data_IF_864174822816
#
_entry.id   IF_864174822816
#
_cell.length_a   1.000
_cell.length_b   1.000
_cell.length_c   1.000
_cell.angle_alpha   90.00
_cell.angle_beta   90.00
_cell.angle_gamma   90.00
#
_symmetry.space_group_name_H-M   'P 1'
#
loop_
_entity.id
_entity.type
_entity.pdbx_description
1 polymer ?
#
# COMPACT_ATOMS: atom_id res chain seq x y z
N UNK A 1 -1.11 -1.52 34.83
CA UNK A 1 -0.54 0.14 34.55
C UNK A 1 -1.35 0.91 33.82
N UNK A 2 -1.71 2.02 33.94
CA UNK A 2 -2.56 2.69 32.93
C UNK A 2 -2.12 3.18 31.55
N UNK A 3 -3.15 3.15 30.78
CA UNK A 3 -2.91 2.93 29.40
C UNK A 3 -1.95 4.30 29.10
N UNK A 4 -2.08 5.69 30.07
CA UNK A 4 -0.90 6.52 29.96
C UNK A 4 0.14 6.31 30.14
N UNK A 5 0.47 5.41 31.17
CA UNK A 5 1.47 4.93 31.63
C UNK A 5 2.45 4.17 30.37
N UNK A 6 1.54 3.10 29.85
CA UNK A 6 2.04 2.15 28.36
C UNK A 6 2.55 2.92 27.48
N UNK A 7 1.96 4.30 27.43
CA UNK A 7 1.88 4.89 25.93
C UNK A 7 3.70 5.54 26.39
N UNK A 8 3.84 5.95 27.72
CA UNK A 8 5.05 6.58 28.02
C UNK A 8 6.10 5.65 28.05
N UNK A 9 5.75 4.76 28.15
CA UNK A 9 7.02 3.71 28.21
C UNK A 9 7.40 3.82 26.74
N UNK A 10 6.55 3.65 25.86
CA UNK A 10 6.48 3.31 24.30
C UNK A 10 7.54 4.72 23.84
N UNK A 11 7.02 5.63 24.48
CA UNK A 11 7.83 7.20 24.15
C UNK A 11 9.10 7.17 24.66
N UNK A 12 9.46 6.16 25.84
CA UNK A 12 10.74 6.31 26.15
C UNK A 12 11.96 5.16 25.39
N UNK A 13 11.47 4.18 25.04
CA UNK A 13 11.47 2.86 24.37
C UNK A 13 11.97 3.92 22.67
N UNK A 14 11.18 5.12 22.22
CA UNK A 14 11.79 6.03 21.01
C UNK A 14 12.72 6.52 21.41
N UNK A 15 12.62 7.32 22.56
CA UNK A 15 13.73 8.45 23.11
C UNK A 15 14.90 7.47 23.16
N UNK A 16 15.16 6.77 23.77
CA UNK A 16 16.50 5.74 23.89
C UNK A 16 17.07 4.82 22.80
N UNK A 17 16.10 5.03 21.72
CA UNK A 17 16.36 4.26 20.49
C UNK A 17 16.08 3.37 20.13
N UNK A 18 15.42 2.37 21.64
CA UNK A 18 14.91 0.76 21.67
C UNK A 18 14.51 0.45 20.23
N UNK A 19 13.55 0.96 20.08
CA UNK A 19 12.68 1.15 18.91
C UNK A 19 12.22 2.34 17.69
N UNK A 20 11.93 1.89 16.52
CA UNK A 20 11.89 2.85 15.13
C UNK A 20 10.46 3.62 15.83
N UNK A 21 10.52 5.08 15.28
CA UNK A 21 9.34 5.76 14.89
C UNK A 21 8.05 4.82 14.67
N UNK A 22 7.96 4.20 13.60
CA UNK A 22 7.32 2.62 13.23
C UNK A 22 6.28 2.17 14.04
N UNK A 23 7.56 1.37 14.61
CA UNK A 23 7.39 0.57 16.14
C UNK A 23 6.49 1.25 17.00
N UNK A 24 6.86 2.30 17.37
CA UNK A 24 5.98 3.05 18.42
C UNK A 24 4.86 3.52 17.84
N UNK A 25 4.52 3.73 16.62
CA UNK A 25 3.32 4.34 16.27
C UNK A 25 2.20 2.86 16.55
N UNK A 26 2.93 1.58 15.78
CA UNK A 26 2.22 0.41 15.87
C UNK A 26 1.90 -0.01 17.27
N UNK A 27 2.81 0.22 18.09
CA UNK A 27 2.21 0.07 19.76
C UNK A 27 1.10 0.74 20.16
N UNK A 28 1.72 2.11 19.79
CA UNK A 28 0.56 3.05 20.73
C UNK A 28 -0.93 2.49 19.56
N UNK A 29 -0.53 2.34 18.81
CA UNK A 29 -2.60 2.10 18.17
C UNK A 29 -2.97 0.57 18.49
N UNK A 30 -2.07 -0.34 18.91
CA UNK A 30 -2.23 -1.70 19.90
C UNK A 30 -3.37 -1.37 20.45
N UNK A 31 -2.34 -0.45 21.55
CA UNK A 31 -3.31 0.26 22.64
C UNK A 31 -3.89 0.73 22.91
N UNK A 32 -4.31 1.54 21.70
CA UNK A 32 -6.15 2.20 21.69
C UNK A 32 -6.98 1.22 20.86
N UNK A 33 -6.97 0.37 20.17
CA UNK A 33 -7.74 -0.59 19.36
C UNK A 33 -8.03 -1.45 20.13
N UNK A 34 -7.68 -1.89 21.49
CA UNK A 34 -7.63 -2.82 22.39
C UNK A 34 -8.67 -2.61 23.41
N UNK A 35 -8.99 -1.16 23.31
CA UNK A 35 -10.27 -0.65 23.83
C UNK A 35 -12.04 -0.36 23.03
N UNK A 36 -11.71 -0.76 22.14
CA UNK A 36 -13.00 -0.23 21.11
C UNK A 36 -14.21 -1.29 21.08
N UNK A 37 -14.50 -1.74 22.30
CA UNK A 37 -15.06 -2.88 22.64
C UNK A 37 -16.93 -2.20 23.27
N UNK A 38 -16.74 -1.01 23.23
CA UNK A 38 -18.01 -0.38 23.93
C UNK A 38 -18.04 0.88 24.15
N UNK A 39 -19.28 1.18 23.10
CA UNK A 39 -20.48 2.89 22.76
C UNK A 39 -19.76 3.58 21.97
N UNK A 40 -20.53 3.90 21.51
CA UNK A 40 -21.35 5.16 20.79
C UNK A 40 -21.11 6.66 20.86
N UNK A 41 -20.37 7.43 19.86
CA UNK A 41 -20.63 8.85 19.53
C UNK A 41 -20.31 10.17 19.87
N UNK A 42 -20.66 9.73 21.54
CA UNK A 42 -19.65 11.28 22.09
C UNK A 42 -17.91 10.86 22.28
N UNK A 43 -17.51 10.18 22.14
CA UNK A 43 -16.39 9.77 21.91
C UNK A 43 -15.00 10.79 20.79
N UNK A 44 -16.10 10.79 19.66
CA UNK A 44 -15.14 11.61 18.44
C UNK A 44 -14.78 12.88 19.23
N UNK A 45 -15.35 14.06 19.31
CA UNK A 45 -15.35 15.07 20.05
C UNK A 45 -13.42 14.80 20.69
N UNK A 46 -13.77 14.15 21.62
CA UNK A 46 -12.91 13.67 22.94
C UNK A 46 -11.50 13.15 22.16
N UNK A 47 -11.45 12.39 21.52
CA UNK A 47 -10.37 12.03 20.37
C UNK A 47 -9.55 12.41 19.85
N UNK A 48 -10.49 13.40 18.73
CA UNK A 48 -9.93 14.91 18.29
C UNK A 48 -8.78 15.68 19.53
N UNK A 49 -9.28 15.76 20.77
CA UNK A 49 -8.99 17.20 21.29
C UNK A 49 -6.95 16.02 22.12
N UNK A 50 -7.46 14.85 22.48
CA UNK A 50 -6.46 14.20 22.91
C UNK A 50 -5.40 13.54 22.24
N UNK A 51 -5.89 13.54 20.90
CA UNK A 51 -4.59 13.35 19.62
C UNK A 51 -4.04 14.58 19.77
N UNK A 52 -4.40 15.97 19.46
CA UNK A 52 -3.55 17.30 19.62
C UNK A 52 -3.24 17.55 20.38
N UNK A 53 -3.80 16.78 21.87
CA UNK A 53 -2.60 17.38 22.85
C UNK A 53 -1.65 16.50 22.88
N UNK A 54 -1.45 15.03 22.07
CA UNK A 54 -0.30 14.28 22.05
C UNK A 54 0.52 14.24 21.36
N UNK A 55 0.11 14.71 20.15
CA UNK A 55 0.79 15.71 19.12
C UNK A 55 1.82 16.83 19.99
N UNK A 56 0.79 17.80 20.27
CA UNK A 56 1.85 18.90 21.10
C UNK A 56 3.18 18.13 22.35
N UNK A 57 2.27 17.31 22.60
CA UNK A 57 3.34 16.96 23.95
C UNK A 57 4.92 16.30 23.43
N UNK A 58 4.27 15.64 21.97
CA UNK A 58 5.56 15.08 21.08
C UNK A 58 6.36 15.72 20.40
N UNK A 59 5.85 17.57 20.13
CA UNK A 59 6.58 18.60 19.94
C UNK A 59 7.19 19.27 20.93
N UNK A 60 6.89 19.38 22.08
CA UNK A 60 7.81 19.46 23.27
C UNK A 60 9.07 19.20 23.86
N UNK A 61 8.43 17.51 23.78
CA UNK A 61 9.43 16.55 23.38
C UNK A 61 11.09 16.68 22.84
N UNK A 62 10.31 16.74 21.36
CA UNK A 62 11.20 16.95 20.14
C UNK A 62 12.13 18.34 20.30
N UNK A 63 11.56 19.22 21.15
CA UNK A 63 12.15 20.73 21.86
C UNK A 63 12.69 21.13 22.83
N UNK A 64 12.70 19.97 23.58
CA UNK A 64 13.93 19.62 24.83
C UNK A 64 14.78 18.41 24.47
N UNK A 65 14.63 17.83 23.55
CA UNK A 65 16.05 17.03 22.84
C UNK A 65 16.56 17.76 22.08
N UNK A 66 16.29 18.53 21.08
CA UNK A 66 16.98 19.44 20.62
C UNK A 66 17.82 20.07 21.18
N UNK A 67 17.78 20.77 22.71
CA UNK A 67 18.11 21.33 23.77
C UNK A 67 19.54 20.49 24.38
N UNK A 68 19.38 18.98 24.49
CA UNK A 68 20.27 17.92 25.38
C UNK A 68 21.18 17.80 24.10
N UNK A 69 20.77 17.68 22.63
CA UNK A 69 21.51 17.38 21.49
C UNK A 69 22.73 18.09 20.63
N UNK A 70 23.03 19.29 21.44
CA UNK A 70 23.82 20.53 20.68
C UNK A 70 24.97 19.93 20.30
N UNK A 71 25.43 18.51 20.08
CA UNK A 71 26.95 18.82 20.19
C UNK A 71 27.49 17.71 18.41
N UNK A 72 26.79 17.41 18.16
CA UNK A 72 27.35 16.87 17.16
C UNK A 72 26.63 17.25 15.56
N UNK A 73 25.39 17.97 15.63
CA UNK A 73 25.15 18.65 14.05
C UNK A 73 24.68 19.56 13.48
N UNK A 74 24.64 20.02 12.34
CA UNK A 74 24.35 21.16 11.90
C UNK A 74 22.85 21.74 12.38
N UNK A 75 22.59 22.41 13.04
CA UNK A 75 21.87 23.40 13.52
C UNK A 75 20.33 23.43 12.68
N UNK A 76 20.79 23.82 11.35
CA UNK A 76 19.90 24.42 10.51
C UNK A 76 19.26 23.38 9.93
N UNK A 77 20.03 21.81 9.68
CA UNK A 77 19.21 20.54 8.93
C UNK A 77 17.90 20.25 9.71
N UNK A 78 18.53 19.72 10.96
CA UNK A 78 17.82 19.73 12.02
C UNK A 78 16.42 20.28 12.43
N UNK A 79 16.35 21.73 12.44
CA UNK A 79 15.62 22.75 12.96
C UNK A 79 14.45 22.68 11.59
N UNK A 80 15.05 22.51 10.05
CA UNK A 80 14.52 22.28 8.79
C UNK A 80 13.53 21.14 8.88
N UNK A 81 14.33 20.00 9.81
CA UNK A 81 13.15 18.37 9.63
C UNK A 81 12.22 18.79 10.60
N UNK A 82 12.48 19.33 11.39
CA UNK A 82 11.48 19.54 12.96
C UNK A 82 10.31 20.25 12.80
N UNK A 83 10.63 21.81 11.90
CA UNK A 83 9.88 22.31 11.40
C UNK A 83 8.93 21.70 10.34
N UNK A 84 9.24 20.69 9.39
CA UNK A 84 8.76 19.80 8.14
C UNK A 84 7.98 19.34 8.76
N UNK A 85 8.36 18.45 9.67
CA UNK A 85 7.45 17.13 10.47
C UNK A 85 6.47 17.68 11.40
N UNK A 86 6.82 18.85 11.75
CA UNK A 86 5.74 19.72 12.48
C UNK A 86 4.25 19.98 11.42
N UNK A 87 4.73 20.89 10.56
CA UNK A 87 3.77 21.01 9.72
C UNK A 87 2.73 20.10 9.13
N UNK A 88 3.95 19.17 8.94
CA UNK A 88 2.82 17.45 8.22
C UNK A 88 1.93 16.67 8.87
N UNK A 89 2.96 17.34 10.48
CA UNK A 89 1.91 16.31 11.15
C UNK A 89 0.13 17.45 11.53
N UNK A 90 0.23 18.64 11.72
CA UNK A 90 -0.42 19.24 11.76
C UNK A 90 -1.72 19.51 10.80
N UNK A 91 -1.39 19.28 9.37
CA UNK A 91 -1.82 19.10 8.14
C UNK A 91 -2.34 17.95 8.33
N UNK A 92 -1.94 16.55 8.51
CA UNK A 92 -2.77 15.24 8.56
C UNK A 92 -3.49 15.09 9.91
N UNK A 93 -3.66 15.94 11.08
CA UNK A 93 -4.78 16.19 11.90
C UNK A 93 -5.33 17.07 11.39
N UNK A 94 -5.92 17.54 10.50
CA UNK A 94 -6.69 18.01 10.06
C UNK A 94 -7.30 17.54 8.83
N UNK A 95 -7.03 16.42 8.13
CA UNK A 95 -7.43 15.36 7.24
C UNK A 95 -7.90 14.26 7.68
N UNK A 96 -7.29 13.88 8.79
CA UNK A 96 -7.72 12.78 9.57
C UNK A 96 -9.41 12.42 9.82
N UNK A 97 -10.18 13.58 9.93
CA UNK A 97 -11.73 13.90 10.04
C UNK A 97 -12.26 12.93 8.87
N UNK A 98 -11.86 12.44 7.67
CA UNK A 98 -12.29 11.39 6.63
C UNK A 98 -12.07 10.10 6.47
N UNK A 99 -11.17 10.01 6.82
CA UNK A 99 -10.50 8.39 6.90
C UNK A 99 -10.15 7.62 7.98
N UNK A 100 -10.54 6.72 7.31
CA UNK A 100 -10.86 5.30 8.20
C UNK A 100 -9.66 4.83 8.60
N UNK A 101 -9.49 3.55 9.67
CA UNK A 101 -8.21 3.55 10.46
C UNK A 101 -7.17 2.81 9.79
N UNK A 102 -7.48 2.54 8.54
CA UNK A 102 -5.52 2.28 7.94
C UNK A 102 -4.71 3.34 7.48
N UNK A 103 -5.06 4.05 7.02
CA UNK A 103 -4.23 5.50 6.56
C UNK A 103 -3.44 6.29 7.78
N UNK A 104 -3.57 5.87 8.38
CA UNK A 104 -2.46 6.90 9.60
C UNK A 104 -1.49 6.03 9.63
N UNK A 105 -1.11 4.95 9.78
CA UNK A 105 0.18 3.55 9.49
C UNK A 105 0.83 4.20 8.54
N UNK A 106 0.36 4.63 7.61
CA UNK A 106 0.79 4.57 6.18
C UNK A 106 1.44 6.06 6.05
N UNK A 107 0.55 6.86 6.77
CA UNK A 107 1.27 8.03 6.56
C UNK A 107 2.56 8.28 7.61
N UNK A 108 2.41 7.29 8.68
CA UNK A 108 3.87 7.31 9.81
C UNK A 108 4.72 6.84 9.04
N UNK A 109 4.47 5.70 8.34
CA UNK A 109 5.75 5.05 7.40
C UNK A 109 6.38 6.04 6.68
N UNK A 110 5.78 6.85 6.15
CA UNK A 110 6.21 7.89 4.90
C UNK A 110 6.67 8.57 5.33
N UNK A 111 5.99 9.86 6.63
CA UNK A 111 7.11 10.56 7.60
C UNK A 111 8.55 10.20 7.90
N UNK A 112 8.37 9.20 8.41
CA UNK A 112 9.47 8.13 8.93
C UNK A 112 10.66 7.78 7.61
N UNK A 113 10.36 7.94 6.56
CA UNK A 113 11.33 7.57 5.50
C UNK A 113 11.87 9.12 4.97
N UNK A 114 10.88 10.19 5.62
CA UNK A 114 11.48 11.29 5.06
C UNK A 114 12.59 11.96 6.13
N UNK A 115 12.27 11.85 7.49
CA UNK A 115 12.75 11.66 9.14
C UNK A 115 14.04 10.87 9.06
N UNK A 116 14.50 9.64 8.59
CA UNK A 116 15.29 8.94 8.47
C UNK A 116 16.77 9.29 7.26
N UNK A 117 16.56 10.58 7.20
CA UNK A 117 17.64 11.30 6.75
C UNK A 117 18.77 11.11 7.48
N UNK A 118 18.94 11.14 8.54
CA UNK A 118 19.84 10.38 9.63
C UNK A 118 20.88 9.49 10.02
N UNK A 119 19.93 8.14 9.75
CA UNK A 119 20.11 7.50 9.89
C UNK A 119 21.24 6.38 9.07
N UNK A 120 21.45 7.29 7.60
CA UNK A 120 22.35 6.63 6.86
C UNK A 120 23.10 7.43 6.79
N UNK A 121 23.61 8.23 7.63
CA UNK A 121 25.23 8.83 8.04
C UNK A 121 26.15 7.91 8.98
N UNK A 122 25.52 6.28 9.46
CA UNK A 122 26.47 5.57 9.82
C UNK A 122 27.64 4.91 9.40
N UNK A 123 27.06 4.60 7.92
CA UNK A 123 27.87 3.92 7.00
C UNK A 123 29.00 4.93 5.57
N UNK A 124 28.49 6.00 6.00
CA UNK A 124 29.42 7.03 4.91
C UNK A 124 28.70 8.40 5.12
N UNK A 125 29.91 9.39 4.34
CA UNK A 125 29.39 10.74 3.78
C UNK A 125 28.12 10.74 2.76
N UNK A 126 27.03 10.92 2.95
CA UNK A 126 26.21 10.95 2.07
C UNK A 126 25.33 12.17 2.21
N UNK A 127 25.33 13.16 1.25
CA UNK A 127 24.43 14.26 1.13
C UNK A 127 23.02 13.96 0.54
N UNK A 128 21.94 14.43 1.35
CA UNK A 128 20.27 14.44 1.11
C UNK A 128 20.50 16.04 0.00
N UNK A 129 19.61 15.86 -0.68
CA UNK A 129 19.50 16.93 -1.85
C UNK A 129 18.15 16.88 -2.07
N UNK A 130 17.43 17.70 -2.45
CA UNK A 130 15.30 17.94 -2.43
C UNK A 130 15.54 18.41 -3.84
N UNK A 131 15.01 18.44 -4.80
CA UNK A 131 14.39 18.52 -5.89
C UNK A 131 12.63 18.76 -5.82
N UNK A 132 12.07 19.73 -6.58
CA UNK A 132 10.99 19.40 -6.99
C UNK A 132 10.61 20.11 -8.40
N UNK A 133 9.96 19.51 -9.36
CA UNK A 133 9.53 19.63 -10.83
C UNK A 133 8.05 19.68 -10.56
N UNK A 134 7.35 20.66 -11.28
CA UNK A 134 5.99 21.09 -11.28
C UNK A 134 5.52 21.15 -12.58
N UNK A 135 4.77 20.62 -13.08
CA UNK A 135 4.07 20.53 -14.65
C UNK A 135 2.60 21.21 -14.43
N UNK A 136 2.65 21.92 -15.30
CA UNK A 136 0.96 22.60 -14.69
C UNK A 136 0.38 22.43 -16.19
N UNK A 137 -0.96 22.48 -16.16
CA UNK A 137 -1.92 22.30 -17.74
C UNK A 137 -1.55 20.67 -17.61
N UNK A 138 -2.21 20.01 -17.11
CA UNK A 138 -2.71 18.61 -17.12
C UNK A 138 -3.24 18.32 -17.57
N UNK A 139 -3.32 17.57 -18.70
CA UNK A 139 -4.50 17.32 -19.94
C UNK A 139 -4.61 15.80 -19.36
N UNK A 140 -6.04 14.66 -19.35
CA UNK A 140 -6.73 13.93 -19.47
C UNK A 140 -5.47 13.44 -20.32
N UNK A 141 -5.13 11.52 -20.49
CA UNK A 141 -4.37 10.81 -21.22
C UNK A 141 -2.63 11.21 -21.44
N UNK A 142 -2.43 11.92 -20.55
CA UNK A 142 -0.83 12.30 -20.20
C UNK A 142 -0.33 10.88 -19.58
N UNK A 143 0.54 10.32 -19.96
CA UNK A 143 1.60 9.17 -19.10
C UNK A 143 2.31 10.00 -18.10
N UNK A 144 2.57 8.98 -17.24
CA UNK A 144 3.46 9.38 -16.06
C UNK A 144 4.86 8.30 -15.92
N UNK A 145 5.69 8.17 -15.90
CA UNK A 145 6.74 7.81 -15.55
C UNK A 145 7.75 8.19 -14.64
N UNK A 146 7.99 7.55 -13.33
CA UNK A 146 8.60 7.58 -12.17
C UNK A 146 9.36 6.31 -11.98
N UNK A 147 10.78 6.59 -11.57
CA UNK A 147 11.64 5.59 -11.42
C UNK A 147 12.88 5.87 -10.32
N UNK A 148 12.30 5.36 -9.27
CA UNK A 148 13.89 5.13 -8.66
C UNK A 148 14.48 4.37 -7.82
N UNK A 149 15.38 4.59 -6.67
CA UNK A 149 16.30 3.14 -6.89
C UNK A 149 16.94 3.34 -5.46
N UNK A 150 16.94 2.13 -4.48
CA UNK A 150 16.64 2.31 -2.96
C UNK A 150 15.55 2.98 -2.62
N UNK A 151 15.04 4.24 -2.62
CA UNK A 151 13.90 4.86 -1.79
C UNK A 151 12.18 4.60 -2.73
N UNK A 152 11.46 4.85 -1.60
CA UNK A 152 10.08 5.22 -1.34
C UNK A 152 9.47 5.58 -2.75
N UNK A 153 8.43 5.62 -3.32
CA UNK A 153 7.83 6.03 -4.28
C UNK A 153 6.48 6.47 -3.54
N UNK A 154 5.80 7.10 -3.23
CA UNK A 154 4.74 7.81 -2.76
C UNK A 154 3.80 8.36 -3.61
N UNK A 155 2.71 8.02 -3.90
CA UNK A 155 1.37 8.85 -5.09
C UNK A 155 0.33 9.54 -3.93
N UNK A 156 0.06 10.20 -4.08
CA UNK A 156 -1.06 11.66 -4.01
C UNK A 156 -1.94 12.22 -4.90
N UNK A 157 -3.40 12.35 -4.64
CA UNK A 157 -4.10 13.39 -5.34
C UNK A 157 -4.20 14.35 -4.44
N UNK A 158 -4.21 15.64 -5.34
CA UNK A 158 -4.49 16.89 -4.34
C UNK A 158 -5.57 17.73 -5.70
N UNK A 159 -5.84 18.83 -5.21
CA UNK A 159 -6.67 19.33 -5.76
C UNK A 159 -6.18 20.28 -7.19
N UNK A 160 -5.14 20.74 -7.13
CA UNK A 160 -4.77 21.63 -8.31
C UNK A 160 -4.48 21.50 -9.35
N UNK A 161 -4.75 21.56 -10.69
CA UNK A 161 -4.29 21.06 -12.13
C UNK A 161 -3.08 20.93 -12.61
N UNK A 162 -2.20 20.12 -11.83
CA UNK A 162 -0.70 19.90 -11.80
C UNK A 162 -0.16 19.01 -11.46
N UNK A 163 0.97 18.47 -11.85
CA UNK A 163 1.62 17.59 -10.95
C UNK A 163 2.63 17.95 -10.34
N UNK A 164 2.71 18.13 -9.18
CA UNK A 164 4.14 17.90 -8.87
C UNK A 164 4.92 16.53 -8.29
N UNK A 165 5.72 16.24 -8.55
CA UNK A 165 7.10 15.54 -8.40
C UNK A 165 8.52 15.84 -7.27
N UNK A 166 8.42 15.76 -6.28
CA UNK A 166 10.02 16.25 -4.93
C UNK A 166 10.05 14.75 -5.37
N UNK A 167 11.44 15.02 -5.67
CA UNK A 167 12.71 14.06 -5.43
C UNK A 167 13.84 14.16 -4.50
N UNK A 168 14.03 13.20 -3.45
CA UNK A 168 14.93 12.87 -2.16
C UNK A 168 16.06 12.29 -2.69
N UNK A 169 17.06 12.83 -3.25
CA UNK A 169 18.19 11.74 -3.79
C UNK A 169 18.92 12.14 -2.52
N UNK A 170 19.25 10.97 -1.70
CA UNK A 170 21.01 10.41 -0.93
C UNK A 170 22.10 10.03 -1.92
N UNK A 171 23.37 10.47 -1.65
CA UNK A 171 24.63 10.44 -2.97
C UNK A 171 25.83 10.57 -1.42
N UNK A 172 26.85 9.67 -2.01
CA UNK A 172 28.25 10.61 -1.54
C UNK A 172 28.47 11.73 -2.64
N UNK A 173 27.68 11.99 -4.08
CA UNK A 173 28.23 13.42 -4.39
C UNK A 173 27.17 14.68 -4.45
N UNK A 174 28.09 15.64 -4.69
CA UNK A 174 27.82 16.69 -3.99
C UNK A 174 26.62 17.37 -4.87
N UNK A 175 26.51 16.69 -6.08
CA UNK A 175 25.13 17.08 -7.41
C UNK A 175 24.30 16.73 -7.67
N UNK A 176 23.36 16.70 -7.37
CA UNK A 176 21.87 16.00 -7.34
C UNK A 176 21.46 16.18 -9.00
N UNK A 177 21.70 17.14 -9.47
CA UNK A 177 21.21 17.41 -11.15
C UNK A 177 21.78 16.46 -11.78
N UNK A 178 23.04 15.70 -11.50
CA UNK A 178 23.39 14.79 -11.98
C UNK A 178 22.54 13.36 -12.29
N UNK A 179 22.02 13.20 -10.79
CA UNK A 179 21.35 11.99 -10.51
C UNK A 179 19.85 11.84 -11.26
N UNK A 180 19.41 13.07 -11.24
CA UNK A 180 18.06 13.18 -11.57
C UNK A 180 17.72 13.28 -13.19
N UNK A 181 17.31 12.74 -14.28
CA UNK A 181 17.05 12.70 -15.31
C UNK A 181 15.17 13.09 -15.42
N UNK A 182 14.55 14.91 -15.50
CA UNK A 182 13.48 15.21 -15.54
C UNK A 182 13.26 15.33 -17.09
N UNK A 183 12.17 14.51 -17.95
CA UNK A 183 12.09 15.05 -18.92
C UNK A 183 10.13 15.00 -19.14
N UNK A 184 9.81 16.15 -19.88
CA UNK A 184 8.77 17.00 -20.31
C UNK A 184 8.45 17.04 -21.67
N UNK A 185 7.22 16.78 -22.03
CA UNK A 185 7.06 17.26 -23.57
C UNK A 185 5.35 16.95 -23.24
N UNK A 186 4.67 17.22 -24.35
CA UNK A 186 3.05 17.59 -24.23
C UNK A 186 2.52 16.40 -23.79
N UNK A 187 2.72 15.60 -23.76
CA UNK A 187 2.09 13.89 -23.30
C UNK A 187 2.50 13.27 -22.49
N UNK A 188 3.33 13.25 -22.14
CA UNK A 188 4.75 12.52 -21.55
C UNK A 188 5.70 13.41 -20.41
N UNK A 189 5.36 12.88 -18.96
CA UNK A 189 5.95 12.91 -17.75
C UNK A 189 6.78 12.03 -17.16
N UNK A 190 8.17 12.13 -17.26
CA UNK A 190 9.32 11.06 -16.42
C UNK A 190 9.90 11.82 -15.82
N UNK A 191 10.42 10.91 -14.71
CA UNK A 191 11.37 11.40 -13.74
C UNK A 191 12.13 10.18 -13.08
N UNK A 192 13.49 9.99 -13.64
CA UNK A 192 14.67 9.21 -13.64
C UNK A 192 15.93 9.55 -12.92
N UNK A 193 16.34 8.32 -12.76
CA UNK A 193 17.75 9.03 -12.61
C UNK A 193 18.62 8.17 -13.00
N UNK A 194 19.91 8.80 -13.10
CA UNK A 194 21.32 7.87 -13.93
C UNK A 194 21.87 6.86 -12.78
N UNK A 195 22.68 5.74 -13.32
CA UNK A 195 22.82 4.99 -12.44
C UNK A 195 24.56 5.42 -11.86
N UNK A 196 24.75 6.15 -11.02
CA UNK A 196 26.11 6.26 -10.39
C UNK A 196 26.03 6.13 -8.89
N UNK A 197 26.65 4.71 -9.22
CA UNK A 197 27.02 4.11 -7.61
C UNK A 197 25.98 4.03 -6.91
N UNK A 198 26.61 3.94 -5.36
CA UNK A 198 25.29 3.76 -4.16
C UNK A 198 24.57 5.02 -4.27
N UNK A 199 23.20 4.95 -4.86
CA UNK A 199 22.27 6.00 -4.93
C UNK A 199 20.99 5.98 -3.79
N UNK A 200 20.24 6.52 -3.55
CA UNK A 200 19.04 6.38 -2.96
C UNK A 200 18.05 7.60 -3.49
N UNK A 201 16.75 7.20 -4.23
CA UNK A 201 16.19 7.97 -4.83
C UNK A 201 14.35 7.87 -4.54
N UNK A 202 14.07 8.53 -3.44
CA UNK A 202 12.45 8.72 -3.28
C UNK A 202 12.15 9.83 -3.91
N UNK A 203 10.29 9.28 -4.21
CA UNK A 203 9.78 10.50 -4.71
C UNK A 203 8.34 10.72 -4.17
N UNK A 204 7.56 11.65 -3.63
CA UNK A 204 6.46 11.87 -3.72
C UNK A 204 6.00 12.69 -4.41
N UNK A 205 4.68 12.25 -5.04
CA UNK A 205 4.35 12.46 -6.43
C UNK A 205 2.38 13.13 -6.43
N UNK A 206 2.28 14.05 -6.01
CA UNK A 206 0.80 14.64 -6.31
C UNK A 206 0.42 14.57 -7.90
N UNK A 207 -0.86 14.47 -7.91
CA UNK A 207 -1.31 14.18 -8.82
C UNK A 207 -2.59 15.26 -9.12
N UNK A 208 -2.93 15.24 -10.42
CA UNK A 208 -4.40 16.18 -10.26
C UNK A 208 -5.58 14.97 -10.63
N UNK A 209 -6.66 15.60 -10.42
CA UNK A 209 -8.09 14.79 -10.32
C UNK A 209 -8.20 14.65 -12.28
N UNK A 210 -7.54 14.14 -12.46
CA UNK A 210 -7.80 13.93 -13.81
C UNK A 210 -7.19 12.42 -14.42
N UNK A 211 -7.98 11.62 -15.80
CA UNK A 211 -7.71 10.54 -15.99
C UNK A 211 -5.99 10.54 -17.01
N UNK A 212 -5.09 9.61 -16.30
CA UNK A 212 -3.96 9.44 -17.32
C UNK A 212 -4.09 8.25 -18.07
N UNK A 213 -3.28 8.15 -19.35
CA UNK A 213 -3.00 7.23 -19.90
C UNK A 213 -2.58 6.30 -19.68
N UNK A 214 -1.58 6.47 -18.79
CA UNK A 214 -1.11 5.73 -18.27
C UNK A 214 0.04 6.51 -17.32
N UNK A 215 -0.34 5.62 -16.31
CA UNK A 215 1.06 5.77 -14.60
C UNK A 215 2.05 4.40 -14.13
N UNK A 216 3.01 4.64 -14.68
CA UNK A 216 4.25 3.54 -14.10
C UNK A 216 5.36 4.30 -13.00
N UNK A 217 5.13 3.15 -11.88
CA UNK A 217 6.09 3.67 -10.99
C UNK A 217 7.05 1.96 -10.80
N UNK A 218 8.20 2.70 -10.72
CA UNK A 218 9.10 1.64 -10.46
C UNK A 218 10.31 1.89 -9.31
N UNK A 219 10.54 0.64 -8.34
CA UNK A 219 11.79 0.98 -7.79
C UNK A 219 12.72 -0.67 -7.46
N UNK A 220 13.36 -0.26 -6.90
CA UNK A 220 14.45 -1.60 -6.68
C UNK A 220 14.06 -2.08 -5.56
N UNK A 221 14.35 -1.22 -4.49
CA UNK A 221 14.11 -1.73 -2.65
C UNK A 221 13.14 -0.97 -2.06
N UNK A 222 12.55 0.20 -2.56
CA UNK A 222 11.66 0.48 -2.31
C UNK A 222 10.38 0.40 -1.95
N UNK A 223 9.49 1.07 -1.09
CA UNK A 223 8.15 0.93 -1.09
C UNK A 223 7.16 1.57 -2.18
N UNK A 224 6.31 1.42 -2.74
CA UNK A 224 5.18 1.88 -3.99
C UNK A 224 4.15 1.96 -3.00
N UNK A 225 3.94 3.40 -2.44
CA UNK A 225 2.71 3.64 -2.20
C UNK A 225 1.50 4.51 -2.80
N UNK A 226 0.42 4.09 -2.82
CA UNK A 226 -0.13 4.72 -3.98
C UNK A 226 -2.05 5.37 -3.42
N UNK A 227 -2.31 6.56 -2.71
CA UNK A 227 -3.54 7.11 -2.73
C UNK A 227 -4.07 7.91 -3.37
N UNK A 228 -5.28 7.38 -4.31
CA UNK A 228 -6.23 7.99 -5.35
C UNK A 228 -5.55 8.39 -6.52
N UNK A 229 -5.67 7.59 -7.57
CA UNK A 229 -5.53 7.72 -8.73
C UNK A 229 -6.14 7.59 -10.12
N UNK A 230 -6.22 8.10 -11.09
CA UNK A 230 -7.28 7.62 -12.46
C UNK A 230 -6.70 7.91 -13.33
N UNK A 231 -6.47 5.99 -14.26
CA UNK A 231 -5.98 5.83 -15.36
C UNK A 231 -6.63 5.08 -15.87
N UNK A 232 -5.90 4.58 -17.45
CA UNK A 232 -6.72 3.54 -18.06
C UNK A 232 -5.80 2.48 -17.70
N UNK A 233 -4.13 2.50 -17.56
CA UNK A 233 -3.21 1.27 -17.54
C UNK A 233 -2.26 2.50 -16.21
N UNK A 234 -1.98 1.37 -15.03
CA UNK A 234 -1.66 1.56 -14.20
C UNK A 234 -0.45 0.34 -14.06
N UNK A 235 0.74 0.92 -13.58
CA UNK A 235 1.71 -0.34 -12.94
C UNK A 235 2.64 0.27 -12.44
N UNK A 236 2.93 -0.83 -11.02
CA UNK A 236 4.10 -0.82 -9.84
C UNK A 236 4.67 -1.86 -9.86
N UNK A 237 6.23 -1.69 -9.92
CA UNK A 237 7.26 -2.78 -9.98
C UNK A 237 8.36 -2.14 -9.01
N UNK A 238 7.93 -3.16 -7.91
CA UNK A 238 9.46 -2.95 -6.64
C UNK A 238 10.15 -4.57 -7.00
N UNK A 239 11.27 -4.85 -6.18
CA UNK A 239 11.91 -6.46 -6.11
C UNK A 239 11.95 -6.59 -4.24
N UNK A 240 11.66 -5.67 -3.59
CA UNK A 240 12.09 -6.42 -2.41
C UNK A 240 11.29 -5.62 -1.58
N UNK A 241 10.46 -4.38 -1.70
CA UNK A 241 9.48 -3.98 -0.78
C UNK A 241 8.01 -3.91 -1.11
N UNK A 242 7.11 -3.26 -0.19
CA UNK A 242 5.66 -3.56 -0.28
C UNK A 242 4.82 -2.55 -1.29
N UNK A 243 4.43 -2.87 -2.06
CA UNK A 243 2.99 -2.11 -2.67
C UNK A 243 2.02 -2.14 -2.16
N UNK A 244 1.20 -0.89 -2.06
CA UNK A 244 -0.07 -0.81 -1.13
C UNK A 244 -0.73 0.40 -1.76
N UNK A 245 -1.90 -0.32 -2.70
CA UNK A 245 -2.95 0.64 -3.94
C UNK A 245 -4.14 0.67 -2.85
N UNK A 246 -4.15 2.17 -2.54
CA UNK A 246 -5.37 2.36 -2.06
C UNK A 246 -6.39 3.90 -2.95
N UNK A 247 -7.14 3.40 -3.05
CA UNK A 247 -8.30 4.30 -4.19
C UNK A 247 -8.12 4.14 -5.69
N UNK A 248 -7.19 3.38 -5.84
CA UNK A 248 -6.53 3.47 -7.25
C UNK A 248 -7.86 3.28 -8.29
N UNK A 249 -8.19 3.54 -9.32
CA UNK A 249 -8.66 3.81 -10.06
C UNK A 249 -8.93 3.37 -11.79
N UNK A 250 -8.13 2.47 -12.46
CA UNK A 250 -7.42 2.24 -14.12
C UNK A 250 -7.92 0.87 -14.66
N UNK A 251 -8.26 0.68 -16.28
CA UNK A 251 -9.03 0.05 -16.67
C UNK A 251 -8.29 -1.21 -16.62
N UNK A 252 -6.71 -1.32 -16.26
CA UNK A 252 -5.93 -2.32 -16.27
C UNK A 252 -4.65 -2.14 -15.32
N UNK A 253 -4.46 -2.54 -14.15
CA UNK A 253 -3.56 -2.66 -13.19
C UNK A 253 -2.51 -3.97 -13.44
N UNK A 254 -1.31 -3.83 -13.26
CA UNK A 254 -0.25 -4.54 -13.30
C UNK A 254 0.21 -4.09 -12.71
N UNK A 255 0.82 -5.53 -11.75
CA UNK A 255 1.45 -5.43 -10.30
C UNK A 255 2.63 -6.31 -10.26
N UNK A 256 3.89 -6.19 -9.97
CA UNK A 256 4.92 -7.06 -9.76
C UNK A 256 6.33 -6.78 -9.06
N UNK A 257 6.06 -7.70 -7.79
CA UNK A 257 7.70 -7.35 -7.07
C UNK A 257 8.14 -9.00 -6.63
N UNK A 258 9.04 -9.41 -6.36
CA UNK A 258 10.02 -10.58 -5.80
C UNK A 258 10.12 -11.23 -4.45
N UNK A 259 9.45 -10.15 -3.31
CA UNK A 259 10.37 -10.45 -2.33
C UNK A 259 9.64 -9.81 -0.94
N UNK A 260 8.24 -8.94 -1.54
CA UNK A 260 7.54 -8.45 -0.33
C UNK A 260 6.02 -8.03 -0.75
N UNK A 261 5.10 -7.98 0.33
CA UNK A 261 3.54 -7.74 0.17
C UNK A 261 2.79 -7.00 -1.02
N UNK A 262 1.84 -7.39 -1.28
CA UNK A 262 1.10 -6.67 -2.22
C UNK A 262 -0.42 -6.32 -1.52
N UNK A 263 -0.53 -5.34 -1.47
CA UNK A 263 -2.00 -5.15 -0.54
C UNK A 263 -2.51 -3.73 -1.26
N UNK A 264 -4.20 -4.44 -1.84
CA UNK A 264 -5.10 -3.44 -2.30
C UNK A 264 -6.30 -3.22 -1.22
N UNK A 265 -6.51 -1.85 -1.13
CA UNK A 265 -7.81 -1.42 -0.76
C UNK A 265 -8.63 -0.46 -1.47
N UNK A 266 -9.80 -0.38 -1.67
CA UNK A 266 -11.06 0.47 -2.57
C UNK A 266 -10.16 0.81 -3.98
N UNK A 267 -9.94 -0.46 -4.68
CA UNK A 267 -9.27 -0.33 -5.67
C UNK A 267 -10.68 -0.60 -6.77
N UNK A 268 -10.48 0.12 -7.99
CA UNK A 268 -11.45 -0.29 -8.86
C UNK A 268 -10.56 -0.64 -10.72
N UNK A 269 -11.08 -1.86 -11.05
CA UNK A 269 -10.48 -2.16 -12.50
C UNK A 269 -11.16 -3.35 -13.34
N UNK A 270 -11.13 -3.12 -14.08
CA UNK A 270 -11.26 -4.13 -15.13
C UNK A 270 -10.49 -5.58 -15.11
N UNK A 271 -9.26 -5.24 -15.15
CA UNK A 271 -8.47 -5.94 -15.26
C UNK A 271 -7.33 -6.09 -14.40
N UNK A 272 -7.14 -7.01 -13.26
CA UNK A 272 -5.94 -7.08 -12.50
C UNK A 272 -5.05 -8.23 -12.53
N UNK A 273 -3.66 -8.13 -12.77
CA UNK A 273 -2.61 -8.34 -13.09
C UNK A 273 -1.40 -8.67 -11.68
N UNK A 274 -1.12 -9.51 -10.91
CA UNK A 274 -0.26 -9.70 -9.77
C UNK A 274 0.36 -10.81 -10.07
N UNK A 275 1.85 -10.87 -9.96
CA UNK A 275 2.70 -11.62 -10.00
C UNK A 275 4.16 -11.04 -8.72
N UNK A 276 3.98 -12.32 -8.16
CA UNK A 276 5.44 -12.24 -7.00
C UNK A 276 5.85 -13.52 -6.91
N UNK A 277 6.91 -13.42 -6.14
CA UNK A 277 8.15 -14.98 -5.71
C UNK A 277 7.57 -15.31 -4.69
N UNK A 278 7.66 -14.31 -3.68
CA UNK A 278 7.96 -14.69 -1.90
C UNK A 278 7.19 -13.90 -0.92
N UNK A 279 5.56 -13.82 -1.51
CA UNK A 279 4.71 -12.90 -0.62
C UNK A 279 3.51 -13.31 -0.32
N UNK A 280 2.83 -12.26 0.16
CA UNK A 280 1.60 -12.14 0.42
C UNK A 280 1.07 -11.67 -0.38
N UNK A 281 0.07 -12.02 -1.51
CA UNK A 281 -1.03 -11.35 -2.14
C UNK A 281 -2.36 -10.50 -0.93
N UNK A 282 -2.71 -9.36 -0.59
CA UNK A 282 -4.12 -9.36 0.23
C UNK A 282 -4.54 -8.11 -0.39
N UNK A 283 -5.96 -8.55 -0.85
CA UNK A 283 -6.77 -7.93 -1.94
C UNK A 283 -7.95 -7.69 -1.22
N UNK A 284 -8.65 -6.14 -1.16
CA UNK A 284 -9.58 -6.35 -0.10
C UNK A 284 -10.46 -4.92 -0.66
N UNK A 285 -12.13 -5.09 -0.20
CA UNK A 285 -13.07 -4.28 -1.30
C UNK A 285 -12.70 -3.51 -2.42
N UNK A 286 -12.69 -4.55 -3.40
CA UNK A 286 -11.99 -4.44 -5.08
C UNK A 286 -13.52 -4.07 -5.90
N UNK A 287 -13.70 -3.57 -7.18
CA UNK A 287 -14.69 -3.56 -7.93
C UNK A 287 -13.85 -4.00 -9.45
N UNK A 288 -13.72 -5.52 -9.78
CA UNK A 288 -12.94 -5.98 -10.37
C UNK A 288 -13.90 -7.14 -11.38
N UNK A 289 -14.03 -6.71 -12.57
CA UNK A 289 -13.82 -7.94 -13.76
C UNK A 289 -13.32 -9.32 -13.90
N UNK A 290 -11.90 -9.21 -14.12
CA UNK A 290 -10.65 -10.02 -13.97
C UNK A 290 -9.81 -9.68 -13.03
N UNK A 291 -9.30 -11.25 -11.96
CA UNK A 291 -8.39 -11.03 -11.87
C UNK A 291 -7.22 -11.96 -11.45
N UNK A 292 -6.07 -11.79 -12.37
CA UNK A 292 -5.33 -12.65 -12.41
C UNK A 292 -3.90 -12.70 -11.11
N UNK A 293 -3.54 -13.85 -10.14
CA UNK A 293 -3.05 -13.59 -9.07
C UNK A 293 -2.20 -14.60 -8.66
N UNK A 294 -0.37 -14.00 -8.98
CA UNK A 294 0.19 -15.67 -8.78
C UNK A 294 1.72 -14.99 -7.85
N UNK A 295 1.66 -16.39 -7.06
CA UNK A 295 2.61 -16.24 -6.19
C UNK A 295 3.63 -17.35 -6.19
N UNK A 296 4.52 -17.56 -5.99
CA UNK A 296 5.06 -19.19 -5.54
C UNK A 296 5.33 -19.51 -4.28
N UNK A 297 5.47 -18.79 -2.86
CA UNK A 297 5.49 -18.84 -1.72
C UNK A 297 4.80 -18.07 -0.55
N UNK A 298 4.26 -17.29 -0.72
CA UNK A 298 3.00 -16.89 -0.70
C UNK A 298 1.55 -16.89 -0.78
N UNK A 299 0.67 -16.90 0.88
CA UNK A 299 -0.70 -16.93 0.40
C UNK A 299 -1.46 -15.74 -0.30
N UNK A 300 -2.58 -16.32 -0.85
CA UNK A 300 -3.45 -15.57 -1.54
C UNK A 300 -4.56 -14.80 -0.73
N UNK A 301 -5.26 -13.86 -0.26
CA UNK A 301 -6.09 -13.65 0.44
C UNK A 301 -6.98 -12.37 -0.34
N UNK A 302 -8.39 -12.61 -0.81
CA UNK A 302 -9.37 -12.16 -1.61
C UNK A 302 -10.62 -11.89 -0.97
N UNK A 303 -11.18 -10.38 -0.46
CA UNK A 303 -11.93 -10.65 -0.13
C UNK A 303 -12.97 -9.37 -0.33
N UNK A 304 -14.38 -9.60 0.16
CA UNK A 304 -15.33 -8.21 -0.75
C UNK A 304 -15.01 -7.83 -2.05
N UNK A 305 -15.08 -9.09 -2.97
CA UNK A 305 -15.11 -8.25 -4.40
C UNK A 305 -16.36 -8.49 -4.96
N UNK A 306 -16.92 -7.01 -5.58
CA UNK A 306 -17.93 -6.27 -6.55
C UNK A 306 -17.41 -6.72 -7.86
N UNK A 307 -18.47 -6.41 -8.86
CA UNK A 307 -18.46 -6.15 -10.06
C UNK A 307 -18.25 -4.62 -10.60
N UNK A 308 -17.27 -4.97 -11.58
CA UNK A 308 -16.87 -3.54 -11.82
C UNK A 308 -18.24 -2.98 -13.18
N UNK A 309 -18.15 -1.94 -13.44
CA UNK A 309 -19.06 -1.18 -13.71
C UNK A 309 -19.33 -1.46 -15.15
N UNK A 310 -20.58 -2.27 -15.58
CA UNK A 310 -21.03 -2.69 -16.98
C UNK A 310 -20.77 -4.09 -17.02
N UNK A 311 -20.13 -4.64 -15.91
CA UNK A 311 -19.90 -6.04 -16.32
C UNK A 311 -20.70 -7.42 -14.74
N UNK A 312 -21.44 -8.08 -15.46
CA UNK A 312 -22.10 -9.33 -14.54
C UNK A 312 -21.16 -9.99 -13.85
N UNK A 313 -19.97 -10.60 -14.57
CA UNK A 313 -19.22 -11.80 -14.40
C UNK A 313 -17.65 -11.16 -13.57
N UNK A 314 -17.20 -12.13 -12.37
CA UNK A 314 -16.34 -11.70 -11.77
C UNK A 314 -15.62 -12.82 -12.12
N UNK A 315 -13.59 -12.62 -12.32
CA UNK A 315 -13.08 -14.45 -12.90
C UNK A 315 -12.35 -14.22 -12.23
N UNK A 316 -12.11 -15.31 -11.32
CA UNK A 316 -10.70 -14.91 -10.39
C UNK A 316 -9.87 -16.32 -10.81
N UNK A 317 -8.29 -16.05 -10.94
CA UNK A 317 -7.81 -16.84 -11.12
C UNK A 317 -6.43 -16.64 -10.02
N UNK A 318 -6.18 -17.77 -9.12
CA UNK A 318 -5.59 -17.68 -8.40
C UNK A 318 -4.11 -18.65 -8.32
N UNK A 319 -2.88 -18.49 -8.07
CA UNK A 319 -2.60 -19.39 -8.03
C UNK A 319 -1.15 -19.29 -6.94
N UNK A 320 -0.65 -20.39 -6.37
CA UNK A 320 0.16 -20.75 -5.54
C UNK A 320 1.20 -21.74 -5.45
N UNK A 321 2.17 -22.02 -4.93
CA UNK A 321 2.68 -23.35 -4.97
C UNK A 321 2.58 -23.58 -3.51
N UNK A 322 3.35 -22.56 -2.33
CA UNK A 322 3.76 -23.17 -1.06
C UNK A 322 2.71 -22.72 0.17
N UNK A 323 1.96 -22.53 -0.36
CA UNK A 323 0.78 -21.42 0.72
C UNK A 323 -0.48 -21.84 0.45
N UNK A 324 -1.83 -21.39 1.22
CA UNK A 324 -2.79 -21.83 1.08
C UNK A 324 -3.67 -20.32 0.37
N UNK A 325 -4.57 -20.67 -0.24
CA UNK A 325 -5.65 -19.16 -1.06
C UNK A 325 -6.99 -19.38 -0.25
N UNK A 326 -7.51 -18.22 0.22
CA UNK A 326 -8.85 -17.82 0.83
C UNK A 326 -9.00 -16.88 -0.14
N UNK A 327 -10.43 -17.13 -0.26
CA UNK A 327 -11.30 -16.33 -1.43
C UNK A 327 -12.81 -16.29 0.03
N UNK A 328 -13.36 -15.00 0.45
CA UNK A 328 -13.78 -14.29 1.13
C UNK A 328 -14.88 -13.33 0.11
N UNK A 329 -16.16 -13.92 -0.02
CA UNK A 329 -16.93 -12.93 -0.98
C UNK A 329 -17.67 -11.99 -0.22
N UNK A 330 -17.65 -12.20 0.55
CA UNK A 330 -18.67 -11.58 2.08
C UNK A 330 -19.51 -11.19 1.45
N UNK A 331 -20.47 -11.93 1.02
CA UNK A 331 -21.32 -11.47 0.19
C UNK A 331 -23.34 -11.81 0.29
N UNK A 332 -23.96 -10.87 0.32
CA UNK A 332 -25.50 -10.85 0.71
C UNK A 332 -26.11 -10.92 -0.67
N UNK A 333 -25.44 -10.94 -1.54
CA UNK A 333 -25.76 -11.00 -3.56
C UNK A 333 -26.17 -12.11 -3.86
N UNK A 334 -27.40 -12.15 -4.47
CA UNK A 334 -28.05 -13.13 -5.13
C UNK A 334 -27.00 -13.78 -6.77
N UNK A 335 -25.94 -15.10 -6.44
CA UNK A 335 -24.71 -15.08 -7.56
C UNK A 335 -24.42 -16.12 -7.95
N UNK A 336 -24.49 -16.59 -8.56
CA UNK A 336 -23.96 -17.92 -9.53
C UNK A 336 -22.31 -18.25 -9.25
N UNK A 337 -22.14 -19.38 -8.79
CA UNK A 337 -20.60 -19.95 -8.36
C UNK A 337 -20.67 -20.60 -9.25
N UNK A 338 -19.29 -20.77 -10.18
CA UNK A 338 -18.75 -21.70 -10.81
C UNK A 338 -16.78 -22.46 -10.90
N UNK A 339 -17.14 -23.47 -9.93
CA UNK A 339 -15.35 -23.28 -8.79
C UNK A 339 -14.84 -24.39 -9.27
N UNK A 340 -13.40 -24.13 -9.53
CA UNK A 340 -12.23 -25.50 -10.14
C UNK A 340 -11.28 -24.85 -9.16
N UNK A 341 -11.19 -25.98 -8.25
CA UNK A 341 -9.89 -25.98 -7.07
C UNK A 341 -9.28 -27.04 -7.31
N UNK A 342 -8.02 -26.71 -6.94
CA UNK A 342 -6.69 -28.41 -7.18
C UNK A 342 -5.85 -27.70 -6.12
N UNK A 343 -5.65 -28.90 -5.21
CA UNK A 343 -4.07 -28.53 -4.23
C UNK A 343 -3.73 -29.73 -4.61
N UNK A 344 -2.25 -30.39 -4.30
CA UNK A 344 -1.30 -31.28 -4.29
C UNK A 344 -1.73 -32.10 -3.04
N UNK A 345 -1.28 -31.03 -1.84
CA UNK A 345 -0.76 -31.40 -0.84
C UNK A 345 -2.06 -30.52 -0.02
N UNK A 346 -3.07 -30.26 0.10
CA UNK A 346 -3.54 -29.65 1.03
C UNK A 346 -5.34 -29.96 1.04
N UNK A 347 -6.15 -29.50 1.76
CA UNK A 347 -7.68 -29.44 1.66
C UNK A 347 -7.94 -28.26 1.03
N UNK A 348 -9.42 -28.44 0.67
CA UNK A 348 -10.04 -28.10 -0.32
C UNK A 348 -11.95 -27.47 0.56
N UNK A 349 -11.75 -26.66 0.78
CA UNK A 349 -13.26 -25.97 1.24
C UNK A 349 -13.81 -25.23 0.97
N UNK A 350 -15.23 -25.35 0.39
CA UNK A 350 -16.17 -24.77 -0.06
C UNK A 350 -17.27 -24.56 1.27
N UNK A 351 -17.99 -23.37 1.37
CA UNK A 351 -18.44 -22.95 1.96
C UNK A 351 -19.40 -21.56 1.31
N UNK A 352 -20.06 -22.10 0.44
CA UNK A 352 -21.31 -21.64 -0.36
C UNK A 352 -22.25 -22.68 -0.31
N UNK A 353 -23.57 -22.55 -0.36
CA UNK A 353 -24.49 -22.97 0.33
C UNK A 353 -24.66 -23.29 -1.41
N UNK A 354 -25.87 -24.28 -1.55
CA UNK A 354 -26.23 -25.06 -3.01
C UNK A 354 -25.25 -25.31 -4.11
N UNK A 355 -24.10 -25.58 -3.95
CA UNK A 355 -23.39 -25.98 -4.80
C UNK A 355 -23.68 -27.30 -5.79
N UNK A 356 -23.73 -27.86 -6.58
CA UNK A 356 -23.49 -29.09 -7.34
C UNK A 356 -22.24 -29.07 -7.55
N UNK A 357 -21.62 -30.73 -6.69
CA UNK A 357 -20.34 -30.81 -7.41
C UNK A 357 -20.40 -31.63 -8.65
N UNK A 358 -19.67 -31.06 -9.93
CA UNK A 358 -19.65 -32.07 -10.97
C UNK A 358 -18.49 -32.99 -11.10
N UNK A 359 -17.23 -32.79 -10.24
CA UNK A 359 -16.26 -33.84 -9.90
C UNK A 359 -15.74 -33.41 -9.03
N UNK A 360 -15.73 -34.59 -7.82
CA UNK A 360 -14.61 -34.78 -7.12
C UNK A 360 -13.98 -35.95 -7.10
N UNK A 361 -12.54 -35.32 -6.83
CA UNK A 361 -11.19 -36.13 -6.76
C UNK A 361 -10.53 -36.08 -5.38
N UNK A 362 -10.41 -36.82 -4.15
CA UNK A 362 -9.23 -36.98 -3.20
C UNK A 362 -8.75 -37.94 -3.27
N UNK A 363 -7.39 -37.83 -3.75
CA UNK A 363 -6.01 -39.01 -3.65
C UNK A 363 -5.55 -38.83 -2.47
N UNK A 364 -4.36 -39.36 -1.98
CA UNK A 364 -3.49 -38.98 -0.97
C UNK A 364 -2.71 -37.94 -0.90
N UNK A 365 -2.35 -37.72 -2.21
CA UNK A 365 -1.86 -36.49 -2.66
C UNK A 365 -2.14 -35.77 -3.71
N UNK A 366 -3.70 -35.58 -4.24
CA UNK A 366 -4.20 -35.07 -4.77
C UNK A 366 -5.78 -34.61 -4.34
N UNK A 367 -6.26 -33.16 -4.35
CA UNK A 367 -7.37 -33.47 -4.27
C UNK A 367 -7.98 -32.18 -5.05
N UNK A 368 -9.52 -32.71 -6.01
CA UNK A 368 -10.01 -31.65 -6.87
C UNK A 368 -11.50 -31.34 -6.83
N UNK A 369 -11.92 -30.47 -7.07
CA UNK A 369 -13.04 -30.42 -6.65
C UNK A 369 -13.56 -29.17 -8.16
N UNK A 370 -14.45 -29.62 -8.96
CA UNK A 370 -15.29 -28.77 -9.66
C UNK A 370 -16.74 -28.38 -9.38
N UNK A 371 -17.07 -27.70 -8.85
CA UNK A 371 -18.72 -27.49 -8.24
C UNK A 371 -19.47 -26.04 -9.12
N UNK A 372 -20.43 -26.22 -9.35
CA UNK A 372 -21.04 -24.48 -9.38
C UNK A 372 -22.49 -24.56 -8.63
N UNK A 373 -22.76 -23.52 -8.40
CA UNK A 373 -24.37 -23.02 -8.20
C UNK A 373 -25.75 -23.90 -9.00
N UNK A 374 -26.62 -24.25 -8.17
CA UNK A 374 -27.85 -24.91 -9.00
C UNK A 374 -28.04 -24.21 -9.84
N UNK A 375 -28.35 -24.20 -11.08
CA UNK A 375 -29.22 -23.90 -11.62
C UNK A 375 -27.77 -22.52 -12.13
N UNK A 376 -26.69 -21.98 -12.17
CA UNK A 376 -25.87 -21.42 -13.16
C UNK A 376 -25.92 -20.99 -13.84
N UNK A 377 -26.63 -21.10 -14.61
CA UNK A 377 -26.36 -20.74 -16.59
C UNK A 377 -27.55 -19.18 -15.91
N UNK A 378 -28.90 -19.96 -15.23
CA UNK A 378 -29.66 -18.98 -15.03
C UNK A 378 -29.41 -17.83 -14.03
N UNK A 379 -28.37 -17.63 -13.75
CA UNK A 379 -27.93 -16.45 -12.48
C UNK A 379 -27.55 -15.02 -13.46
N UNK A 380 -27.51 -13.99 -13.54
CA UNK A 380 -27.61 -12.66 -14.26
C UNK A 380 -26.43 -12.36 -13.18
N UNK A 381 -26.03 -12.52 -12.82
CA UNK A 381 -24.57 -11.93 -11.90
C UNK A 381 -23.73 -13.14 -11.76
N UNK A 382 -22.80 -13.63 -11.97
CA UNK A 382 -21.97 -15.24 -12.32
C UNK A 382 -20.19 -14.76 -11.17
N UNK A 383 -19.71 -15.81 -10.96
CA UNK A 383 -18.40 -15.57 -10.46
C UNK A 383 -17.98 -16.97 -10.70
N UNK A 384 -16.20 -17.30 -11.10
CA UNK A 384 -15.74 -18.07 -12.03
C UNK A 384 -14.70 -17.80 -11.04
N UNK A 385 -13.94 -19.02 -10.20
CA UNK A 385 -13.27 -18.82 -9.35
C UNK A 385 -11.92 -20.36 -9.49
N UNK A 386 -11.22 -20.17 -10.42
CA UNK A 386 -10.16 -21.16 -10.79
C UNK A 386 -8.73 -20.45 -9.49
N UNK A 387 -8.63 -22.04 -8.93
CA UNK A 387 -7.82 -21.60 -7.85
C UNK A 387 -6.77 -23.20 -8.02
N UNK A 388 -5.42 -23.07 -7.78
CA UNK A 388 -4.84 -24.29 -7.78
C UNK A 388 -3.54 -23.25 -6.83
N UNK A 389 -3.17 -24.53 -5.70
CA UNK A 389 -2.32 -24.56 -5.09
C UNK A 389 -1.36 -25.88 -5.45
N UNK A 390 0.07 -25.97 -4.72
CA UNK A 390 0.61 -27.21 -4.67
C UNK A 390 0.41 -28.12 -3.35
N UNK A 391 0.91 -26.95 -2.32
CA UNK A 391 1.31 -27.61 -0.73
C UNK A 391 0.56 -26.50 0.31
N UNK A 392 -0.88 -26.74 0.04
CA UNK A 392 -1.88 -25.39 0.67
C UNK A 392 -3.07 -25.67 1.05
N UNK A 393 -3.73 -25.22 1.31
CA UNK A 393 -5.23 -24.88 1.53
C UNK A 393 -5.67 -24.17 0.44
N UNK A 394 -6.99 -24.40 0.65
CA UNK A 394 -8.06 -23.55 -0.66
C UNK A 394 -9.33 -23.57 0.22
N UNK A 395 -9.46 -22.38 0.52
CA UNK A 395 -10.82 -21.44 1.10
C UNK A 395 -11.78 -20.95 0.56
N UNK A 396 -13.13 -21.54 0.20
CA UNK A 396 -13.48 -20.49 -0.68
C UNK A 396 -15.39 -20.15 -0.02
N UNK A 397 -15.30 -19.35 0.72
CA UNK A 397 -16.60 -18.68 1.56
C UNK A 397 -16.98 -17.50 0.86
N UNK A 398 -18.75 -17.67 0.81
CA UNK A 398 -19.74 -16.61 0.34
C UNK A 398 -20.18 -15.68 1.83
#
# INVERSE_FOLDING_TARGET
MSLGEERMFVLKMLEEGKISSEEAARLIQAMESNQKNTQSDNNFRQQKKNFSDEISKVKDRLNDWKKEFKSNYSQKDFDKAVEDFSSKVENVGKNLAYTTIGMADKLVDFVGSFIDTNSFNVFGNYKAVSKTHEVHDVNEGMELFVEGLNGNILVKKHSENKIVLKALVRSPLDNADEILVFNQNENIVSLKYNKIGNISVSYEVFLPDVKFKNISLVTKNGKIYVEDSLAEKFEAVTSNNNIDLMGVNSDQINISTKNARIQFGYVISKNIDINTDNTVIDIKHIKAENINAVTRNGRILIENVHYYQGSNNINLNLKTVQAGIKVNMNDMEKRGYKIKANTSNGEINLLIPELTYRNMSKQMRNSFVEAESNGYEGFENKVNISVETVNGFIEIVK
#
